data_IF_063029567170
#
_entry.id   IF_063029567170
#
_cell.length_a   1.000
_cell.length_b   1.000
_cell.length_c   1.000
_cell.angle_alpha   90.00
_cell.angle_beta   90.00
_cell.angle_gamma   90.00
#
_symmetry.space_group_name_H-M   'P 1'
#
loop_
_entity.id
_entity.type
_entity.pdbx_description
1 polymer ?
#
# COMPACT_ATOMS: atom_id res chain seq x y z
N UNK A 1 -38.14 -51.97 -39.48
CA UNK A 1 -38.75 -50.50 -39.06
C UNK A 1 -37.74 -50.24 -37.81
N UNK A 2 -36.50 -49.85 -37.86
CA UNK A 2 -35.98 -49.55 -36.72
C UNK A 2 -36.02 -47.66 -36.26
N UNK A 3 -36.04 -47.87 -34.83
CA UNK A 3 -36.43 -46.95 -34.21
C UNK A 3 -35.05 -45.88 -33.83
N UNK A 4 -34.56 -44.99 -34.44
CA UNK A 4 -33.35 -44.12 -33.96
C UNK A 4 -33.78 -43.24 -32.21
N UNK A 5 -32.87 -43.33 -31.53
CA UNK A 5 -33.50 -42.47 -30.79
C UNK A 5 -32.32 -41.47 -30.20
N UNK A 6 -32.64 -39.93 -30.50
CA UNK A 6 -31.23 -38.98 -30.38
C UNK A 6 -31.35 -38.89 -28.52
N UNK A 7 -30.13 -38.83 -28.58
CA UNK A 7 -28.84 -38.65 -27.59
C UNK A 7 -28.93 -36.98 -27.57
N UNK A 8 -29.11 -36.45 -26.49
CA UNK A 8 -29.24 -35.18 -26.42
C UNK A 8 -27.98 -35.29 -25.43
N UNK A 9 -27.09 -34.71 -25.65
CA UNK A 9 -25.90 -34.26 -24.74
C UNK A 9 -25.91 -33.23 -24.38
N UNK A 10 -26.38 -33.03 -23.46
CA UNK A 10 -26.06 -32.04 -21.83
C UNK A 10 -25.05 -31.29 -22.37
N UNK A 11 -24.09 -30.25 -22.70
CA UNK A 11 -23.18 -29.52 -22.22
C UNK A 11 -23.16 -28.92 -21.09
N UNK A 12 -22.91 -29.28 -19.81
CA UNK A 12 -22.97 -28.46 -19.05
C UNK A 12 -21.29 -27.57 -19.00
N UNK A 13 -22.52 -26.43 -19.35
CA UNK A 13 -20.62 -25.73 -19.08
C UNK A 13 -20.48 -25.03 -17.75
N UNK A 14 -19.08 -26.01 -17.24
CA UNK A 14 -18.87 -25.30 -15.86
C UNK A 14 -17.88 -23.84 -16.37
N UNK A 15 -19.38 -22.68 -15.43
CA UNK A 15 -18.54 -21.61 -14.99
C UNK A 15 -17.71 -21.67 -13.95
N UNK A 16 -16.14 -22.07 -14.36
CA UNK A 16 -15.27 -21.43 -13.48
C UNK A 16 -14.99 -20.02 -12.99
N UNK A 17 -15.45 -19.59 -11.72
CA UNK A 17 -15.69 -18.65 -11.02
C UNK A 17 -14.03 -18.84 -10.62
N UNK A 18 -13.51 -18.04 -11.34
CA UNK A 18 -12.10 -17.93 -10.88
C UNK A 18 -12.17 -16.41 -9.89
N UNK A 19 -12.34 -16.93 -8.86
CA UNK A 19 -12.01 -15.92 -7.56
C UNK A 19 -10.68 -15.54 -7.26
N UNK A 20 -10.59 -14.44 -7.76
CA UNK A 20 -9.64 -13.67 -8.30
C UNK A 20 -9.05 -13.24 -6.77
N UNK A 21 -8.13 -14.15 -6.74
CA UNK A 21 -7.28 -14.37 -5.02
C UNK A 21 -6.97 -12.69 -5.27
N UNK A 22 -8.10 -11.98 -4.09
CA UNK A 22 -7.33 -10.33 -4.03
C UNK A 22 -5.97 -10.35 -3.64
N UNK A 23 -4.88 -9.98 -4.72
CA UNK A 23 -4.04 -9.67 -3.88
C UNK A 23 -3.80 -8.44 -4.01
N UNK A 24 -3.94 -7.63 -2.87
CA UNK A 24 -3.90 -6.05 -2.84
C UNK A 24 -3.14 -5.08 -3.35
N UNK A 25 -2.10 -5.64 -3.45
CA UNK A 25 -0.48 -5.30 -4.22
C UNK A 25 0.47 -6.76 -4.77
N UNK A 26 0.92 -5.96 -5.96
CA UNK A 26 1.54 -6.69 -6.56
C UNK A 26 3.31 -6.63 -7.04
N UNK A 27 3.95 -7.32 -7.25
CA UNK A 27 5.24 -6.83 -7.49
C UNK A 27 5.29 -5.79 -8.37
N UNK A 28 6.10 -4.66 -8.55
CA UNK A 28 6.33 -3.94 -9.71
C UNK A 28 6.77 -4.32 -11.01
N UNK A 29 7.30 -5.58 -10.63
CA UNK A 29 8.14 -6.72 -11.71
C UNK A 29 6.75 -7.31 -12.65
N UNK A 30 5.11 -7.33 -12.08
CA UNK A 30 4.71 -7.88 -12.44
C UNK A 30 3.08 -7.11 -13.03
N UNK A 31 3.43 -5.31 -13.16
CA UNK A 31 2.97 -4.60 -13.63
C UNK A 31 2.35 -4.77 -15.36
N UNK A 32 1.66 -4.46 -15.29
CA UNK A 32 0.95 -4.69 -16.71
C UNK A 32 -0.06 -3.41 -17.15
N UNK A 33 -0.37 -2.38 -16.17
CA UNK A 33 -0.91 -0.79 -16.63
C UNK A 33 -0.47 0.10 -15.59
N UNK A 34 -1.14 1.09 -15.52
CA UNK A 34 -0.77 2.18 -14.54
C UNK A 34 -1.72 1.84 -13.73
N UNK A 35 -2.76 1.72 -13.61
CA UNK A 35 -4.17 1.71 -12.44
C UNK A 35 -3.62 0.33 -11.83
N UNK A 36 -3.62 0.49 -10.50
CA UNK A 36 -3.27 -0.86 -9.63
C UNK A 36 -2.45 -0.15 -8.49
N UNK A 37 -2.17 -1.36 -7.49
CA UNK A 37 -1.57 -1.17 -6.43
C UNK A 37 0.17 -2.42 -6.26
N UNK A 38 1.49 -0.91 -6.55
CA UNK A 38 2.89 -2.10 -7.00
C UNK A 38 3.19 -2.01 -5.84
N UNK A 39 4.18 -3.12 -5.76
CA UNK A 39 5.24 -3.04 -3.86
C UNK A 39 6.57 -2.73 -5.11
N UNK A 40 6.98 -1.43 -4.50
CA UNK A 40 7.91 -0.53 -5.69
C UNK A 40 9.39 -0.82 -4.82
N UNK A 41 9.40 -1.26 -3.60
CA UNK A 41 10.60 -1.93 -2.92
C UNK A 41 10.26 -2.60 -1.81
N UNK A 42 11.17 -3.78 -1.10
CA UNK A 42 10.79 -4.43 -0.11
C UNK A 42 12.11 -4.10 1.06
N UNK A 43 12.57 -3.71 1.97
CA UNK A 43 13.68 -3.15 3.00
C UNK A 43 13.72 -3.79 4.02
N UNK A 44 14.51 -4.95 4.52
CA UNK A 44 14.35 -5.13 5.96
C UNK A 44 15.26 -4.03 6.93
N UNK A 45 14.53 -3.57 7.96
CA UNK A 45 14.78 -2.17 8.94
C UNK A 45 15.61 -3.00 10.02
N UNK A 46 15.18 -4.09 10.28
CA UNK A 46 15.97 -4.09 11.25
C UNK A 46 15.12 -3.73 12.89
N UNK A 47 16.27 -3.69 14.28
CA UNK A 47 15.49 -3.81 15.21
C UNK A 47 14.95 -2.33 15.37
N UNK A 48 14.03 -1.76 15.58
CA UNK A 48 13.60 -0.43 16.29
C UNK A 48 13.40 -0.22 17.61
N UNK A 49 14.46 0.42 18.43
CA UNK A 49 14.36 0.30 19.73
C UNK A 49 13.37 1.92 20.53
N UNK A 50 13.57 2.68 19.67
CA UNK A 50 12.61 3.80 19.71
C UNK A 50 11.28 4.01 19.05
N UNK A 51 10.07 4.49 19.93
CA UNK A 51 8.55 4.50 19.48
C UNK A 51 8.54 5.95 18.72
N UNK A 52 9.47 7.06 18.36
CA UNK A 52 9.52 7.46 17.91
C UNK A 52 10.61 7.67 16.39
N UNK A 53 9.75 6.91 15.40
CA UNK A 53 10.03 6.63 14.26
C UNK A 53 9.05 7.56 12.94
N UNK A 54 9.68 7.95 11.71
CA UNK A 54 9.58 8.63 11.14
C UNK A 54 9.39 7.59 9.71
N UNK A 55 8.97 8.26 8.61
CA UNK A 55 8.99 7.76 6.91
C UNK A 55 9.27 8.97 6.47
N UNK A 56 10.91 9.36 6.00
CA UNK A 56 10.99 10.22 5.01
C UNK A 56 10.86 9.82 3.72
N UNK A 57 10.30 10.88 3.14
CA UNK A 57 10.62 10.90 1.74
C UNK A 57 11.16 12.01 1.08
N UNK A 58 12.52 12.07 0.50
CA UNK A 58 12.65 12.82 -0.17
C UNK A 58 12.92 12.79 -1.39
N UNK A 59 13.52 13.65 -2.59
CA UNK A 59 12.89 14.05 -3.94
C UNK A 59 14.70 14.30 -4.51
N UNK A 60 15.09 13.25 -5.61
CA UNK A 60 16.25 13.46 -5.93
C UNK A 60 16.14 13.64 -7.54
N UNK A 61 17.43 14.77 -8.40
CA UNK A 61 17.38 14.98 -9.59
C UNK A 61 17.67 14.13 -10.69
N UNK A 62 18.47 13.20 -9.92
CA UNK A 62 18.63 12.01 -10.49
C UNK A 62 19.00 10.38 -9.72
N UNK A 63 19.07 9.44 -10.12
CA UNK A 63 18.74 8.34 -9.36
C UNK A 63 20.35 7.61 -8.44
N UNK A 64 21.20 8.58 -9.19
CA UNK A 64 22.86 8.21 -8.97
C UNK A 64 23.58 9.14 -7.79
N UNK A 65 22.31 10.16 -7.79
CA UNK A 65 22.26 11.15 -6.43
C UNK A 65 21.61 10.45 -5.07
N UNK A 66 20.88 10.14 -5.00
CA UNK A 66 19.45 9.53 -4.58
C UNK A 66 20.54 8.23 -3.65
N UNK A 67 21.03 7.25 -4.73
CA UNK A 67 21.59 6.11 -4.21
C UNK A 67 23.15 6.58 -3.57
N UNK A 68 23.62 7.80 -3.86
CA UNK A 68 24.79 8.14 -2.82
C UNK A 68 24.65 8.84 -1.74
N UNK A 69 23.55 9.03 -1.31
CA UNK A 69 22.61 9.94 -0.38
C UNK A 69 21.75 8.50 0.54
N UNK A 70 21.77 7.27 0.27
CA UNK A 70 20.97 6.42 0.59
C UNK A 70 21.84 5.85 2.06
N UNK A 71 21.25 5.68 3.20
CA UNK A 71 21.97 5.10 4.58
C UNK A 71 21.19 3.60 4.09
N UNK A 72 22.21 2.63 4.98
CA UNK A 72 21.08 0.78 5.69
C UNK A 72 19.40 1.21 5.49
N UNK A 73 18.72 0.70 5.01
CA UNK A 73 17.69 -0.10 5.41
C UNK A 73 16.39 1.61 4.60
N UNK A 74 17.10 2.69 3.93
CA UNK A 74 16.73 3.20 2.85
C UNK A 74 16.46 2.73 1.75
N UNK A 75 15.39 2.84 1.10
CA UNK A 75 15.02 2.59 -0.79
C UNK A 75 15.23 3.34 -1.23
N UNK A 76 15.61 3.52 -2.74
CA UNK A 76 16.07 4.60 -4.00
C UNK A 76 15.06 3.81 -4.66
N UNK A 77 13.86 4.27 -5.34
CA UNK A 77 12.26 4.03 -6.49
C UNK A 77 12.44 5.24 -7.28
N UNK A 78 12.33 4.77 -8.31
CA UNK A 78 11.49 5.37 -9.70
C UNK A 78 9.91 5.35 -9.33
N UNK A 79 8.98 6.05 -8.89
CA UNK A 79 7.54 6.07 -8.97
C UNK A 79 7.13 7.19 -9.23
N UNK A 80 5.98 7.56 -9.84
CA UNK A 80 5.19 8.71 -9.83
C UNK A 80 5.68 9.66 -10.54
N UNK A 81 6.67 9.41 -11.84
CA UNK A 81 7.39 10.19 -12.46
C UNK A 81 8.76 11.12 -11.36
N UNK A 82 8.70 10.60 -10.40
CA UNK A 82 9.79 10.36 -9.62
C UNK A 82 10.84 10.25 -9.51
N UNK A 83 12.15 10.25 -8.77
CA UNK A 83 13.40 9.46 -8.18
C UNK A 83 12.92 10.01 -6.66
N UNK A 84 13.12 9.00 -5.72
CA UNK A 84 12.69 8.94 -4.15
C UNK A 84 13.68 7.89 -3.64
N UNK A 85 14.00 8.93 -2.57
CA UNK A 85 14.97 7.73 -1.38
C UNK A 85 13.73 7.38 -0.16
N UNK A 86 13.56 6.51 -0.04
CA UNK A 86 12.27 6.64 1.17
C UNK A 86 13.16 5.84 1.91
N UNK A 87 13.31 6.55 3.93
CA UNK A 87 13.79 6.16 4.69
C UNK A 87 12.98 6.10 5.74
N UNK A 88 12.98 5.09 6.34
CA UNK A 88 12.78 4.86 8.19
C UNK A 88 13.67 5.26 9.04
N UNK A 89 13.37 6.42 9.90
CA UNK A 89 14.64 6.92 10.69
C UNK A 89 14.21 7.54 11.85
N UNK A 90 15.03 8.42 13.02
CA UNK A 90 14.34 9.36 13.93
C UNK A 90 13.63 10.32 13.66
N UNK A 91 12.68 10.91 13.84
CA UNK A 91 12.62 12.88 13.80
C UNK A 91 13.31 13.64 13.51
N UNK A 92 13.28 14.15 12.41
CA UNK A 92 14.68 15.41 12.11
C UNK A 92 15.17 14.70 10.85
N UNK A 93 16.19 13.25 10.89
CA UNK A 93 16.90 12.76 10.19
C UNK A 93 16.33 13.17 8.70
N UNK A 94 17.95 13.73 7.93
CA UNK A 94 18.06 14.53 6.58
C UNK A 94 19.06 13.60 6.13
N UNK A 95 19.02 13.08 4.62
CA UNK A 95 19.66 12.73 3.55
C UNK A 95 20.78 13.65 3.35
N UNK A 96 21.90 13.65 2.49
CA UNK A 96 22.63 14.16 1.87
C UNK A 96 22.13 14.79 0.57
N UNK A 97 22.31 16.18 0.54
CA UNK A 97 21.21 16.77 -0.79
C UNK A 97 19.78 16.06 -0.91
N UNK A 98 18.86 16.15 -1.81
CA UNK A 98 17.66 15.97 -2.49
C UNK A 98 16.67 17.19 -1.62
N UNK A 99 15.47 17.12 -1.86
CA UNK A 99 14.55 17.53 -1.76
C UNK A 99 13.59 17.14 -0.47
N UNK A 100 13.24 17.54 0.76
CA UNK A 100 12.53 16.51 1.66
C UNK A 100 11.04 17.19 1.11
N UNK A 101 10.08 15.86 0.74
CA UNK A 101 8.41 16.35 0.78
C UNK A 101 7.99 16.19 1.85
N UNK A 102 8.15 14.97 2.44
CA UNK A 102 7.31 14.58 3.50
C UNK A 102 7.73 13.98 4.81
N UNK A 103 7.74 14.15 6.10
CA UNK A 103 8.19 13.84 6.95
C UNK A 103 6.61 12.72 7.91
N UNK A 104 6.85 11.49 7.54
CA UNK A 104 5.79 11.53 8.15
C UNK A 104 5.47 10.16 9.74
N UNK A 105 5.14 10.82 10.61
CA UNK A 105 4.75 9.95 11.91
C UNK A 105 4.63 11.19 13.31
N UNK A 106 5.14 10.19 14.06
CA UNK A 106 5.22 9.05 14.45
C UNK A 106 4.59 8.28 14.24
N UNK A 107 5.28 6.85 13.71
CA UNK A 107 4.63 5.47 13.41
C UNK A 107 4.42 4.54 14.71
N UNK A 108 3.18 4.10 14.63
CA UNK A 108 2.51 3.78 15.50
C UNK A 108 3.52 2.13 16.17
N UNK A 109 4.96 1.46 15.97
CA UNK A 109 5.95 0.40 16.10
C UNK A 109 5.90 0.31 17.55
N UNK A 110 6.00 -1.10 17.84
CA UNK A 110 6.23 -1.58 19.25
C UNK A 110 8.43 -1.60 19.57
N UNK A 111 8.34 -1.00 20.00
CA UNK A 111 9.97 -0.71 20.16
C UNK A 111 10.49 -2.53 21.13
N UNK A 112 11.51 -2.21 20.56
CA UNK A 112 12.44 -3.71 20.24
C UNK A 112 12.21 -4.86 19.69
N UNK A 113 11.10 -4.92 18.64
CA UNK A 113 10.64 -5.61 17.38
C UNK A 113 11.88 -4.69 16.32
N UNK A 114 12.01 -6.39 15.61
CA UNK A 114 12.19 -6.01 14.48
C UNK A 114 11.36 -5.49 12.78
N UNK A 115 11.52 -5.10 12.10
CA UNK A 115 10.92 -4.63 10.91
C UNK A 115 11.17 -4.74 10.10
N UNK A 116 10.60 -4.85 8.77
CA UNK A 116 10.53 -4.34 7.19
C UNK A 116 9.56 -3.40 6.72
N UNK A 117 10.41 -2.66 5.96
CA UNK A 117 9.29 -1.78 5.19
C UNK A 117 9.10 -2.39 4.00
N UNK A 118 7.78 -2.23 3.43
CA UNK A 118 7.48 -2.58 1.94
C UNK A 118 6.65 -1.21 1.38
N UNK A 119 7.35 -0.51 0.68
CA UNK A 119 6.66 0.41 0.08
C UNK A 119 5.99 0.33 -1.27
N UNK A 120 5.03 0.63 -1.69
CA UNK A 120 4.25 1.04 -2.85
C UNK A 120 3.87 2.23 -3.47
N UNK A 121 3.52 2.30 -4.68
CA UNK A 121 2.56 2.83 -5.74
C UNK A 121 1.17 3.02 -5.60
N UNK A 122 0.43 3.00 -5.12
CA UNK A 122 -1.06 2.75 -5.60
C UNK A 122 -1.65 4.22 -6.42
N UNK A 123 -2.51 3.49 -7.74
CA UNK A 123 -2.88 4.84 -8.68
C UNK A 123 -4.00 3.84 -9.23
N UNK A 124 -5.23 4.71 -8.23
CA UNK A 124 -6.62 4.03 -8.15
C UNK A 124 -7.95 4.78 -8.58
N UNK A 125 -8.59 4.13 -10.06
CA UNK A 125 -9.67 5.43 -10.17
C UNK A 125 -10.79 5.48 -9.11
N UNK A 126 -11.57 6.40 -9.23
CA UNK A 126 -12.57 6.49 -8.15
C UNK A 126 -13.44 5.69 -8.39
N UNK A 127 -13.49 5.29 -7.10
CA UNK A 127 -14.45 3.91 -6.72
C UNK A 127 -14.01 2.74 -6.73
N UNK A 128 -12.16 2.80 -7.23
CA UNK A 128 -11.45 1.67 -6.79
C UNK A 128 -11.24 1.20 -5.81
N UNK A 129 -11.11 0.16 -5.09
CA UNK A 129 -11.50 -0.58 -3.25
C UNK A 129 -10.07 -1.03 -3.47
N UNK A 130 -9.58 -1.37 -2.75
CA UNK A 130 -8.48 -2.17 -1.68
C UNK A 130 -9.59 -3.37 -0.55
N UNK A 131 -9.79 -4.43 -1.11
CA UNK A 131 -10.68 -4.83 -0.19
C UNK A 131 -10.25 -5.30 1.74
N UNK A 132 -11.46 -5.94 2.48
CA UNK A 132 -10.91 -6.20 3.87
C UNK A 132 -9.39 -6.48 3.75
N UNK A 133 -8.48 -6.10 4.75
CA UNK A 133 -7.71 -6.63 4.80
C UNK A 133 -6.87 -5.95 6.05
N UNK A 134 -5.89 -6.48 6.88
CA UNK A 134 -4.78 -6.36 7.74
C UNK A 134 -3.64 -5.98 7.56
N UNK A 135 -2.23 -5.79 8.52
CA UNK A 135 -0.93 -4.75 8.69
C UNK A 135 -0.37 -5.60 9.88
N UNK A 136 0.70 -6.16 9.60
CA UNK A 136 1.66 -6.51 10.63
C UNK A 136 1.93 -5.95 11.52
N UNK A 137 1.83 -4.78 11.03
CA UNK A 137 2.76 -2.96 11.60
C UNK A 137 1.77 -2.21 11.07
N UNK A 138 1.87 -0.74 11.18
CA UNK A 138 1.71 0.60 10.69
C UNK A 138 1.23 0.50 9.24
N UNK A 139 0.87 1.48 8.89
CA UNK A 139 0.46 1.96 7.15
C UNK A 139 0.52 3.31 7.68
N UNK A 140 0.93 3.79 6.46
CA UNK A 140 0.73 5.44 6.23
C UNK A 140 1.13 5.57 4.65
N UNK A 141 0.28 6.86 4.52
CA UNK A 141 0.40 7.12 3.03
C UNK A 141 0.56 8.75 2.85
N UNK A 142 1.44 8.82 1.73
CA UNK A 142 1.58 10.17 0.92
C UNK A 142 0.69 10.61 0.25
N UNK A 143 -0.16 11.07 -0.16
CA UNK A 143 -1.18 11.49 -1.51
C UNK A 143 -0.62 12.66 -2.28
N UNK A 144 -0.44 12.09 -3.47
CA UNK A 144 0.07 13.21 -4.41
C UNK A 144 -0.97 13.53 -5.05
N UNK A 145 -1.86 12.80 -5.52
CA UNK A 145 -3.11 13.46 -6.37
C UNK A 145 -4.82 12.50 -5.94
N UNK A 146 -5.43 13.42 -5.77
CA UNK A 146 -6.82 12.48 -5.90
C UNK A 146 -7.61 12.19 -4.37
N UNK A 147 -8.03 11.62 -3.73
CA UNK A 147 -8.48 11.29 -2.59
C UNK A 147 -8.94 9.77 -2.06
N UNK A 148 -8.47 9.16 -0.98
CA UNK A 148 -8.81 8.16 -0.67
C UNK A 148 -9.51 8.19 1.34
N UNK A 149 -11.08 7.57 1.11
CA UNK A 149 -11.47 6.91 1.94
C UNK A 149 -11.08 5.55 2.81
N UNK A 150 -10.34 5.83 3.98
CA UNK A 150 -10.21 4.30 4.79
C UNK A 150 -11.09 4.04 5.93
N UNK A 151 -11.75 3.24 5.78
CA UNK A 151 -13.07 2.40 6.62
C UNK A 151 -12.35 1.16 7.73
N UNK A 152 -11.96 1.48 8.81
CA UNK A 152 -11.74 0.88 10.05
C UNK A 152 -13.13 0.75 10.82
N UNK A 153 -12.86 -0.61 11.49
CA UNK A 153 -13.94 -0.63 12.92
C UNK A 153 -14.14 0.53 13.66
N UNK A 154 -13.26 1.52 13.91
CA UNK A 154 -13.31 2.35 14.58
C UNK A 154 -13.91 4.00 13.65
N UNK A 155 -13.94 3.55 12.41
CA UNK A 155 -14.87 4.92 12.17
C UNK A 155 -14.60 5.22 10.74
N UNK A 156 -14.00 6.22 10.34
CA UNK A 156 -13.59 6.63 8.50
C UNK A 156 -12.22 7.56 8.79
N UNK A 157 -11.26 7.82 7.84
CA UNK A 157 -10.47 8.73 7.65
C UNK A 157 -10.59 9.17 6.26
N UNK A 158 -10.01 10.16 5.81
CA UNK A 158 -9.55 11.17 4.54
C UNK A 158 -8.44 11.24 4.24
N UNK A 159 -7.55 10.54 3.73
CA UNK A 159 -6.31 11.08 2.64
C UNK A 159 -6.73 11.57 1.72
N UNK A 160 -6.03 12.85 1.30
CA UNK A 160 -6.07 13.42 0.14
C UNK A 160 -4.85 14.73 -0.26
N UNK A 161 -4.63 14.85 -1.70
CA UNK A 161 -3.52 15.72 -2.29
C UNK A 161 -3.70 16.43 -1.31
N UNK A 162 -2.00 17.39 -0.72
CA UNK A 162 -1.82 18.78 0.45
C UNK A 162 -2.60 18.80 1.55
N UNK A 163 -3.41 17.50 1.92
CA UNK A 163 -3.81 17.15 3.53
C UNK A 163 -2.22 16.51 4.16
N UNK A 164 -3.08 16.36 5.57
CA UNK A 164 -2.42 15.66 6.45
C UNK A 164 -1.77 13.53 5.80
N UNK A 165 -0.75 13.39 6.00
CA UNK A 165 -0.57 11.94 5.76
C UNK A 165 -1.89 11.45 6.81
N UNK A 166 -2.56 10.17 5.95
CA UNK A 166 -3.06 8.80 6.73
C UNK A 166 -2.16 7.91 7.42
N UNK A 167 -2.18 7.60 8.77
CA UNK A 167 -1.06 6.86 9.75
C UNK A 167 -2.37 5.84 10.43
N UNK A 168 -2.20 4.46 10.28
CA UNK A 168 -3.32 3.63 10.68
C UNK A 168 -2.36 2.50 11.18
N UNK A 169 -2.87 2.22 12.87
CA UNK A 169 -1.79 1.32 13.85
C UNK A 169 -2.10 0.00 12.67
N UNK A 170 -0.86 -1.04 12.73
CA UNK A 170 -1.36 -2.30 12.43
C UNK A 170 -2.37 -3.04 13.53
N UNK A 171 -2.72 -4.35 12.75
CA UNK A 171 -3.74 -5.58 13.62
C UNK A 171 -5.29 -5.05 13.36
N UNK A 172 -6.01 -3.77 13.16
CA UNK A 172 -7.23 -3.17 12.73
C UNK A 172 -7.34 -3.70 11.40
N UNK A 173 -8.72 -4.36 11.18
CA UNK A 173 -9.17 -4.52 9.80
C UNK A 173 -9.42 -2.90 9.12
N UNK A 174 -8.81 -3.04 7.83
CA UNK A 174 -9.31 -2.09 7.06
C UNK A 174 -9.81 -2.02 5.90
N UNK A 175 -10.65 -1.02 5.37
CA UNK A 175 -11.00 -1.49 3.85
C UNK A 175 -11.14 0.26 3.62
N UNK A 176 -10.20 0.16 2.26
CA UNK A 176 -10.21 1.38 1.30
C UNK A 176 -10.80 1.88 -0.24
N UNK A 177 -11.24 3.21 0.01
CA UNK A 177 -11.80 3.31 -1.62
C UNK A 177 -11.23 4.39 -1.68
N UNK A 178 -11.00 4.70 -3.55
CA UNK A 178 -10.68 5.62 -3.81
C UNK A 178 -11.95 7.11 -4.08
N UNK A 179 -11.99 7.85 -3.60
CA UNK A 179 -12.96 8.83 -3.40
C UNK A 179 -12.76 10.32 -4.18
N UNK A 180 -13.55 11.21 -4.16
CA UNK A 180 -13.80 12.09 -5.80
C UNK A 180 -14.11 11.73 -6.47
N UNK A 181 -13.45 12.71 -7.97
CA UNK A 181 -13.42 12.93 -9.08
C UNK A 181 -11.84 12.96 -9.95
N UNK A 182 -10.81 12.35 -9.10
CA UNK A 182 -9.55 12.80 -9.32
C UNK A 182 -8.97 11.21 -9.46
N UNK A 183 -8.20 10.86 -9.88
CA UNK A 183 -7.40 9.75 -10.02
C UNK A 183 -6.67 9.71 -8.79
N UNK A 184 -6.63 8.70 -8.06
CA UNK A 184 -5.66 8.97 -6.53
C UNK A 184 -4.40 8.51 -6.99
N UNK A 185 -3.22 9.27 -6.70
CA UNK A 185 -1.74 8.51 -6.74
C UNK A 185 -1.37 9.24 -5.21
N UNK A 186 -0.82 7.79 -4.94
CA UNK A 186 -0.37 7.85 -3.69
C UNK A 186 1.15 6.87 -3.54
N UNK A 187 2.28 7.67 -2.55
CA UNK A 187 3.06 6.22 -2.32
C UNK A 187 2.48 5.55 -0.64
N UNK A 188 2.92 4.83 -0.46
CA UNK A 188 2.18 3.89 0.44
C UNK A 188 3.21 3.04 1.43
N UNK A 189 3.53 3.60 2.68
CA UNK A 189 4.68 2.48 3.23
C UNK A 189 3.47 1.33 4.01
N UNK A 190 3.87 0.17 4.29
CA UNK A 190 3.49 -0.52 5.61
C UNK A 190 4.88 -1.43 6.16
N UNK A 191 5.32 -0.65 7.35
CA UNK A 191 6.18 -0.75 8.33
C UNK A 191 5.71 -2.35 9.46
N UNK A 192 6.54 -3.42 8.59
CA UNK A 192 5.58 -4.44 9.48
C UNK A 192 6.63 -5.55 10.04
N UNK A 193 6.14 -6.42 11.33
CA UNK A 193 6.81 -7.06 11.68
C UNK A 193 7.57 -8.03 10.50
N UNK A 194 8.86 -8.06 10.77
CA UNK A 194 9.75 -8.79 9.63
C UNK A 194 9.08 -10.33 9.65
N UNK A 195 8.66 -10.80 10.71
CA UNK A 195 8.55 -12.34 10.63
C UNK A 195 7.20 -12.75 10.10
N UNK A 196 6.27 -12.05 10.36
CA UNK A 196 4.78 -11.78 9.23
C UNK A 196 4.58 -10.89 8.08
N UNK A 197 4.05 -11.68 7.13
CA UNK A 197 3.22 -10.86 6.25
C UNK A 197 2.79 -9.42 6.52
N UNK A 198 3.35 -9.05 5.32
CA UNK A 198 2.75 -7.16 5.36
C UNK A 198 1.45 -7.15 5.73
N UNK A 199 0.73 -8.01 4.68
CA UNK A 199 -0.80 -7.42 4.31
C UNK A 199 -1.20 -9.17 4.73
N UNK A 200 -2.82 -9.13 5.21
CA UNK A 200 -3.01 -10.58 5.29
C UNK A 200 -4.52 -10.21 4.84
N UNK A 201 -5.58 -10.37 4.15
CA UNK A 201 -6.69 -10.73 3.45
C UNK A 201 -7.53 -11.08 4.42
N UNK A 202 -8.85 -10.04 5.20
CA UNK A 202 -9.37 -10.19 6.00
C UNK A 202 -11.09 -10.66 5.72
N UNK A 203 -11.30 -11.47 5.66
CA UNK A 203 -12.38 -11.78 4.99
C UNK A 203 -13.92 -12.07 5.91
N UNK A 204 -13.74 -11.72 7.17
CA UNK A 204 -14.66 -11.81 8.68
C UNK A 204 -15.08 -10.42 9.14
N UNK A 205 -14.33 -9.27 8.44
CA UNK A 205 -14.70 -8.36 8.82
C UNK A 205 -15.33 -7.46 7.76
N UNK A 206 -16.59 -7.09 7.78
CA UNK A 206 -17.77 -6.33 6.45
C UNK A 206 -17.39 -4.84 7.11
N UNK A 207 -17.29 -4.01 5.61
CA UNK A 207 -17.12 -2.81 6.24
C UNK A 207 -18.48 -1.78 5.77
N UNK A 208 -18.70 -0.66 6.80
CA UNK A 208 -20.08 -0.48 7.33
C UNK A 208 -20.49 0.13 6.10
N UNK A 209 -19.69 0.61 5.03
CA UNK A 209 -19.58 1.52 3.91
C UNK A 209 -19.90 2.94 4.62
N UNK A 210 -19.14 3.17 5.27
CA UNK A 210 -18.88 4.26 5.84
C UNK A 210 -18.29 5.68 4.20
N UNK A 211 -17.47 4.56 3.31
CA UNK A 211 -16.80 5.44 2.09
C UNK A 211 -17.79 5.75 1.16
N UNK A 212 -18.87 5.40 1.01
CA UNK A 212 -19.64 5.33 -0.11
C UNK A 212 -20.02 6.45 -0.16
N UNK A 213 -19.76 6.93 -1.60
CA UNK A 213 -19.72 8.33 -2.22
C UNK A 213 -21.17 8.62 -2.84
#
# INVERSE_FOLDING_TARGET
MARIYPVLVSVVLFLCCQQASAQICRPVAERTGEVGCWIIAHQPVGLLTRPETFWHLDVYATRSEAEAAQTAGGAVVESLGRIWLLTIADPGWRPSGGERVAEIGPLPIIAGQSYSAQYMEAIFTPGMVAPAHTHAGPEAWYTLAGETCLETPDGKQIGRAGGPPVIVPGGPPMHLTATGTEQRRALVLVLHDSSRHATTPEADWIPKGLCKT
#
